data_IF_142468500442
#
_entry.id   IF_142468500442
#
_cell.length_a   1.000
_cell.length_b   1.000
_cell.length_c   1.000
_cell.angle_alpha   90.00
_cell.angle_beta   90.00
_cell.angle_gamma   90.00
#
_symmetry.space_group_name_H-M   'P 1'
#
loop_
_entity.id
_entity.type
_entity.pdbx_description
1 polymer ?
#
# COMPACT_ATOMS: atom_id res chain seq x y z
N UNK A 1 -2.03 -3.64 -13.51
CA UNK A 1 -2.98 -2.60 -12.42
C UNK A 1 -1.57 -2.09 -11.69
N UNK A 2 -1.22 -1.28 -10.68
CA UNK A 2 -0.85 -1.20 -9.40
C UNK A 2 -1.32 -1.77 -8.51
N UNK A 3 -0.64 -2.40 -7.40
CA UNK A 3 -1.49 -2.58 -6.37
C UNK A 3 -0.46 -2.31 -5.41
N UNK A 4 -1.39 -2.66 -4.09
CA UNK A 4 -0.28 -2.15 -2.68
C UNK A 4 -0.90 -3.44 -1.77
N UNK A 5 -0.44 -4.26 -1.88
CA UNK A 5 -0.74 -5.71 -0.90
C UNK A 5 1.06 -5.82 -0.15
N UNK A 6 2.02 -5.15 -0.87
CA UNK A 6 3.04 -5.55 -0.12
C UNK A 6 3.24 -4.52 0.88
N UNK A 7 2.04 -3.46 1.17
CA UNK A 7 2.15 -2.40 1.72
C UNK A 7 2.08 -2.42 3.38
N UNK A 8 1.47 -3.60 2.75
CA UNK A 8 0.40 -4.36 4.43
C UNK A 8 1.73 -5.08 5.17
N UNK A 9 1.90 -6.29 4.20
CA UNK A 9 3.34 -7.12 4.74
C UNK A 9 4.51 -6.08 5.42
N UNK A 10 5.32 -4.95 4.50
CA UNK A 10 6.39 -3.73 4.99
C UNK A 10 5.38 -3.05 6.22
N UNK A 11 4.10 -3.23 6.42
CA UNK A 11 3.44 -1.98 7.93
C UNK A 11 3.90 -3.27 8.93
N UNK A 12 3.10 -4.46 8.50
CA UNK A 12 3.67 -5.65 9.58
C UNK A 12 5.19 -5.47 9.94
N UNK A 13 5.86 -5.66 9.40
CA UNK A 13 7.40 -6.02 9.59
C UNK A 13 7.73 -4.56 10.13
N UNK A 14 7.48 -3.45 9.92
CA UNK A 14 8.30 -2.28 10.86
C UNK A 14 6.99 -1.76 11.81
N UNK A 15 6.06 -2.79 12.22
CA UNK A 15 4.99 -2.74 13.28
C UNK A 15 4.31 -1.33 13.21
N UNK A 16 4.14 -1.00 11.96
CA UNK A 16 2.76 0.36 11.79
C UNK A 16 1.69 -0.27 11.76
N UNK A 17 1.02 0.35 12.47
CA UNK A 17 -0.64 0.33 12.42
C UNK A 17 -1.30 0.86 11.67
N UNK A 18 -2.21 0.58 10.86
CA UNK A 18 -3.53 1.51 9.87
C UNK A 18 -3.78 2.71 11.35
N UNK A 19 -3.84 2.61 12.15
CA UNK A 19 -4.18 3.40 13.43
C UNK A 19 -3.26 4.55 13.58
N UNK A 20 -1.65 4.07 13.58
CA UNK A 20 -0.57 5.27 13.53
C UNK A 20 -0.39 6.08 12.32
N UNK A 21 -1.02 4.95 11.15
CA UNK A 21 -1.21 6.15 10.17
C UNK A 21 -1.83 7.19 10.25
N UNK A 22 -3.05 6.95 10.64
CA UNK A 22 -4.16 7.80 10.72
C UNK A 22 -3.82 8.99 11.74
N UNK A 23 -3.57 8.54 12.91
CA UNK A 23 -3.44 9.03 14.13
C UNK A 23 -2.29 10.07 14.43
N UNK A 24 -0.88 9.52 13.77
CA UNK A 24 0.46 10.09 13.70
C UNK A 24 1.41 10.53 13.04
N UNK A 25 0.75 10.36 11.27
CA UNK A 25 1.17 10.31 10.13
C UNK A 25 0.31 11.18 9.16
N UNK A 26 -1.43 11.77 9.94
CA UNK A 26 -2.00 12.26 8.80
C UNK A 26 -2.05 11.40 7.54
N UNK A 27 -2.50 10.10 7.61
CA UNK A 27 -3.11 9.61 6.10
C UNK A 27 -4.64 8.84 6.72
N UNK A 28 -4.95 9.60 6.39
CA UNK A 28 -6.74 9.59 6.62
C UNK A 28 -7.55 8.17 5.93
N UNK A 29 -8.75 7.93 6.89
CA UNK A 29 -9.33 6.45 6.46
C UNK A 29 -9.95 6.37 5.10
N UNK A 30 -9.83 7.68 4.34
CA UNK A 30 -10.43 7.40 2.84
C UNK A 30 -9.07 6.58 2.31
N UNK A 31 -7.55 7.19 2.11
CA UNK A 31 -6.56 6.98 1.27
C UNK A 31 -6.46 5.73 2.03
N UNK A 32 -6.27 4.87 3.31
CA UNK A 32 -6.49 3.54 3.54
C UNK A 32 -7.24 2.97 3.06
N UNK A 33 -8.46 3.24 2.91
CA UNK A 33 -9.37 2.64 2.22
C UNK A 33 -8.94 2.51 0.58
N UNK A 34 -8.87 3.58 0.15
CA UNK A 34 -8.08 3.02 -1.64
C UNK A 34 -7.15 2.64 -1.70
N UNK A 35 -6.31 2.27 -0.59
CA UNK A 35 -5.00 1.66 -0.46
C UNK A 35 -5.43 0.08 -0.87
N UNK A 36 -6.37 -0.57 -0.02
CA UNK A 36 -6.63 -1.80 0.40
C UNK A 36 -7.01 -1.88 -0.63
N UNK A 37 -8.34 -1.15 -1.74
CA UNK A 37 -8.85 -1.48 -2.68
C UNK A 37 -8.40 -1.58 -3.68
N UNK A 38 -7.05 -1.16 -3.76
CA UNK A 38 -5.99 -0.92 -5.08
C UNK A 38 -6.23 0.25 -6.05
N UNK A 39 -7.06 1.06 -5.16
CA UNK A 39 -7.78 2.00 -6.10
C UNK A 39 -6.53 3.27 -6.07
N UNK A 40 -6.43 4.29 -7.23
CA UNK A 40 -5.55 5.34 -7.60
C UNK A 40 -4.74 6.29 -5.84
N UNK A 41 -3.90 6.17 -5.72
CA UNK A 41 -3.21 7.45 -4.65
C UNK A 41 -2.41 7.77 -5.29
N UNK A 42 -2.31 9.55 -4.71
CA UNK A 42 -0.82 10.01 -5.26
C UNK A 42 0.10 9.69 -5.32
N UNK A 43 1.18 9.93 -5.70
CA UNK A 43 2.57 9.84 -5.56
C UNK A 43 3.09 10.16 -4.08
N UNK A 44 2.64 11.56 -3.35
CA UNK A 44 2.99 12.24 -2.00
C UNK A 44 2.58 11.15 -1.39
N UNK A 45 0.94 10.39 -1.54
CA UNK A 45 0.84 9.44 0.24
C UNK A 45 1.96 8.41 -0.71
N UNK A 46 2.58 7.90 -1.64
CA UNK A 46 3.72 6.88 -1.79
C UNK A 46 4.94 7.15 -0.81
N UNK A 47 5.26 8.31 -1.44
CA UNK A 47 6.73 8.88 -0.64
C UNK A 47 6.25 9.28 1.06
N UNK A 48 5.10 10.13 1.49
CA UNK A 48 4.88 9.64 3.04
C UNK A 48 5.01 8.32 3.78
N UNK A 49 4.29 7.33 2.63
CA UNK A 49 4.49 6.44 3.23
C UNK A 49 6.24 5.81 3.32
N UNK A 50 6.77 5.59 2.50
CA UNK A 50 8.05 5.32 2.23
C UNK A 50 8.97 6.02 3.41
N UNK A 51 8.54 7.27 3.81
CA UNK A 51 9.30 8.12 4.84
C UNK A 51 9.01 7.76 6.02
N UNK A 52 7.92 7.34 6.44
CA UNK A 52 7.17 6.34 7.35
C UNK A 52 7.81 5.24 7.83
N UNK A 53 7.90 4.39 6.88
CA UNK A 53 8.01 3.00 6.95
C UNK A 53 9.91 2.65 6.88
N UNK A 54 10.37 3.61 6.26
CA UNK A 54 11.98 3.90 5.81
C UNK A 54 12.07 2.39 4.72
N UNK A 55 11.76 2.84 3.60
CA UNK A 55 11.13 1.42 2.85
C UNK A 55 11.63 1.56 1.33
N UNK A 56 11.92 1.04 0.13
CA UNK A 56 11.67 1.48 -0.94
C UNK A 56 10.21 1.72 -1.53
N UNK A 57 10.20 1.82 -2.59
CA UNK A 57 8.89 2.11 -3.42
C UNK A 57 8.25 0.64 -3.44
N UNK A 58 9.10 -0.32 -4.43
CA UNK A 58 8.58 -1.51 -4.22
C UNK A 58 8.10 -2.19 -3.06
N UNK A 59 8.40 -1.91 -1.97
CA UNK A 59 8.02 -2.76 -0.49
C UNK A 59 6.70 -2.35 -0.21
N UNK A 60 6.11 -0.90 -0.85
CA UNK A 60 4.62 -1.20 -0.86
C UNK A 60 3.99 -0.91 -2.00
N UNK A 61 4.49 -0.98 -3.22
CA UNK A 61 3.15 -0.58 -4.55
C UNK A 61 4.34 -1.91 -5.39
N UNK A 62 3.37 -2.44 -6.31
CA UNK A 62 3.80 -3.81 -7.43
C UNK A 62 3.02 -3.54 -8.72
N UNK A 63 3.38 -3.57 -9.95
CA UNK A 63 2.43 -3.47 -10.94
C UNK A 63 2.43 -4.94 -11.42
N UNK A 64 0.98 -5.42 -11.56
CA UNK A 64 0.74 -6.29 -12.05
C UNK A 64 0.40 -6.58 -13.71
N UNK A 65 0.71 -6.99 -14.02
CA UNK A 65 0.15 -7.03 -15.71
C UNK A 65 -1.06 -7.47 -15.65
N UNK A 66 -1.75 -7.06 -16.86
CA UNK A 66 -3.43 -7.19 -16.95
C UNK A 66 -3.56 -9.08 -16.78
N UNK A 67 -2.58 -9.88 -17.56
CA UNK A 67 -2.43 -11.49 -17.62
C UNK A 67 -2.23 -11.83 -16.75
N UNK A 68 -1.86 -11.25 -15.22
CA UNK A 68 -1.65 -11.77 -14.01
C UNK A 68 -2.99 -12.32 -12.83
N UNK A 69 -4.09 -11.66 -13.49
CA UNK A 69 -4.99 -11.59 -12.65
C UNK A 69 -5.79 -13.28 -13.00
N UNK A 70 -5.49 -13.77 -14.42
CA UNK A 70 -5.93 -14.76 -14.59
C UNK A 70 -5.72 -16.12 -13.34
N UNK A 71 -4.51 -15.86 -13.16
CA UNK A 71 -4.17 -17.08 -12.25
C UNK A 71 -4.71 -17.67 -10.80
N UNK A 72 -4.76 -16.36 -10.26
CA UNK A 72 -5.16 -16.39 -9.25
C UNK A 72 -7.53 -16.71 -9.29
N UNK A 73 -7.48 -16.56 -10.40
CA UNK A 73 -8.86 -16.87 -10.13
C UNK A 73 -9.47 -18.59 -10.52
N UNK A 74 -8.26 -18.99 -10.74
CA UNK A 74 -9.08 -20.22 -11.04
C UNK A 74 -8.50 -21.74 -9.56
N UNK A 75 -7.79 -20.63 -8.90
CA UNK A 75 -7.52 -21.45 -7.17
C UNK A 75 -8.56 -21.46 -5.99
#
# INVERSE_FOLDING_TARGET
MIVFDKLWETMKAKHVSTYALRDRFDIDSRTIRRLRANQTVTTDTLDKLCRILDCKLYEIAEYLPEEAEKEDSIL
#
